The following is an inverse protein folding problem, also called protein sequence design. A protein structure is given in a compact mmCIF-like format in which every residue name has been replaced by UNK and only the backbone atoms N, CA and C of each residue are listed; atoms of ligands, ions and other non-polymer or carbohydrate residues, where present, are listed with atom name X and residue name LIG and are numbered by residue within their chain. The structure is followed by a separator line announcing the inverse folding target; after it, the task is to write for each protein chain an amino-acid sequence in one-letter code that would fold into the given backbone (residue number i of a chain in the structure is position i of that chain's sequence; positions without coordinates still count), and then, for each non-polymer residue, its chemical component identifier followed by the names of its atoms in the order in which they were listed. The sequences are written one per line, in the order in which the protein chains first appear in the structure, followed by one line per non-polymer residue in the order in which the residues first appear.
data_IF_479299577779
#
_entry.id   IF_479299577779
#
_cell.length_a   1.000
_cell.length_b   1.000
_cell.length_c   1.000
_cell.angle_alpha   90.00
_cell.angle_beta   90.00
_cell.angle_gamma   90.00
#
_symmetry.space_group_name_H-M   'P 1'
#
loop_
_entity.id
_entity.type
_entity.pdbx_description
1 polymer ?
#
# COMPACT_ATOMS: atom_id res chain seq x y z
N UNK A 1 22.13 29.72 -20.80
CA UNK A 1 20.38 30.54 -21.64
C UNK A 1 20.67 29.33 -23.08
N UNK A 2 21.37 29.55 -23.91
CA UNK A 2 21.17 28.76 -25.08
C UNK A 2 21.51 27.25 -25.30
N UNK A 3 22.14 26.79 -23.98
CA UNK A 3 22.35 25.26 -23.79
C UNK A 3 20.87 24.94 -23.08
N UNK A 4 20.19 25.86 -22.62
CA UNK A 4 18.87 24.98 -21.87
C UNK A 4 17.71 25.40 -22.86
N UNK A 5 18.14 25.80 -24.08
CA UNK A 5 17.03 25.74 -25.36
C UNK A 5 17.17 24.52 -26.07
N UNK A 6 18.65 24.24 -26.27
CA UNK A 6 18.66 23.19 -27.27
C UNK A 6 18.41 21.15 -26.56
N UNK A 7 17.79 21.51 -25.25
CA UNK A 7 17.24 20.34 -25.18
C UNK A 7 15.55 20.02 -25.32
N UNK A 8 15.10 21.04 -25.35
CA UNK A 8 13.71 20.98 -25.81
C UNK A 8 13.00 20.71 -26.82
N UNK A 9 14.11 20.58 -28.10
CA UNK A 9 13.45 20.01 -29.59
C UNK A 9 13.35 18.33 -29.44
N UNK A 10 13.25 17.96 -28.77
CA UNK A 10 12.79 16.98 -29.32
C UNK A 10 10.92 17.18 -29.60
N UNK A 11 10.78 17.87 -30.92
CA UNK A 11 9.62 17.99 -31.42
C UNK A 11 8.10 17.28 -31.01
N UNK A 12 7.39 17.77 -30.26
CA UNK A 12 6.19 17.14 -30.06
C UNK A 12 5.24 15.90 -31.29
N UNK A 13 5.83 16.45 -31.88
CA UNK A 13 6.08 14.95 -33.81
C UNK A 13 6.32 13.75 -33.14
N UNK A 14 7.50 13.63 -32.82
CA UNK A 14 8.41 12.74 -32.42
C UNK A 14 8.13 11.95 -31.44
N UNK A 15 8.01 12.52 -30.35
CA UNK A 15 7.21 12.45 -28.93
C UNK A 15 5.76 11.73 -29.51
N UNK A 16 4.74 12.47 -29.89
CA UNK A 16 3.67 11.78 -30.85
C UNK A 16 3.89 10.26 -31.75
N UNK A 17 5.03 10.42 -32.29
CA UNK A 17 5.26 9.65 -33.36
C UNK A 17 5.62 8.29 -32.48
N UNK A 18 6.47 8.08 -30.91
CA UNK A 18 5.96 7.02 -29.90
C UNK A 18 5.26 6.72 -29.42
N UNK A 19 4.45 7.49 -29.41
CA UNK A 19 2.72 6.84 -29.01
C UNK A 19 1.84 6.44 -29.99
N UNK A 20 2.42 6.85 -31.65
CA UNK A 20 1.49 6.54 -32.86
C UNK A 20 1.45 4.64 -32.76
N UNK A 21 0.87 3.95 -32.73
CA UNK A 21 1.04 2.55 -32.27
C UNK A 21 1.44 1.75 -34.02
N UNK A 22 3.12 1.65 -33.79
CA UNK A 22 4.13 1.09 -34.51
C UNK A 22 3.50 -0.42 -34.87
N UNK A 23 2.95 -0.60 -36.32
CA UNK A 23 2.58 -1.49 -36.87
C UNK A 23 2.39 -2.68 -36.14
N UNK A 24 2.55 -3.11 -34.92
CA UNK A 24 2.19 -3.97 -33.68
C UNK A 24 0.88 -3.96 -33.44
N UNK A 25 0.06 -4.93 -33.23
CA UNK A 25 -1.27 -5.05 -32.87
C UNK A 25 -1.46 -4.59 -31.63
N UNK A 26 -2.06 -3.45 -31.18
CA UNK A 26 -2.02 -2.98 -30.14
C UNK A 26 -3.71 -3.71 -29.28
N UNK A 27 -3.71 -4.20 -27.77
CA UNK A 27 -4.39 -5.36 -27.29
C UNK A 27 -4.42 -5.32 -26.17
N UNK A 28 -5.59 -5.46 -25.78
CA UNK A 28 -6.13 -5.50 -24.17
C UNK A 28 -6.85 -6.66 -24.15
N UNK A 29 -5.95 -7.55 -23.60
CA UNK A 29 -6.87 -9.08 -23.08
C UNK A 29 -7.58 -9.18 -22.33
N UNK A 30 -9.13 -9.48 -21.98
CA UNK A 30 -9.49 -9.41 -20.93
C UNK A 30 -10.24 -11.02 -20.31
N UNK A 31 -9.38 -11.84 -20.15
CA UNK A 31 -9.43 -12.78 -19.15
C UNK A 31 -11.18 -12.98 -18.24
N UNK A 32 -11.79 -13.73 -18.13
CA UNK A 32 -12.83 -14.01 -17.42
C UNK A 32 -12.64 -14.53 -16.37
N UNK A 33 -11.53 -15.78 -16.35
CA UNK A 33 -11.62 -16.04 -14.70
C UNK A 33 -9.97 -16.36 -15.55
N UNK A 34 -9.41 -17.32 -14.06
CA UNK A 34 -7.99 -17.58 -13.74
C UNK A 34 -7.37 -18.51 -15.05
N UNK A 35 -8.22 -19.37 -15.48
CA UNK A 35 -7.91 -20.28 -17.00
C UNK A 35 -7.60 -19.66 -17.79
N UNK A 36 -8.48 -18.69 -18.49
CA UNK A 36 -8.02 -17.39 -19.21
C UNK A 36 -6.96 -16.70 -19.04
N UNK A 37 -6.91 -16.34 -17.48
CA UNK A 37 -5.59 -15.52 -17.15
C UNK A 37 -4.63 -16.12 -17.28
N UNK A 38 -4.18 -17.85 -17.08
CA UNK A 38 -2.71 -18.61 -17.17
C UNK A 38 -2.59 -18.60 -18.84
N UNK A 39 -3.78 -18.67 -19.77
CA UNK A 39 -4.04 -18.88 -21.44
C UNK A 39 -2.78 -17.22 -21.72
N UNK A 40 -3.82 -16.19 -21.54
CA UNK A 40 -3.17 -14.93 -21.57
C UNK A 40 -1.70 -14.57 -21.47
N UNK A 41 -1.43 -15.37 -20.11
CA UNK A 41 0.19 -15.19 -19.50
C UNK A 41 1.04 -16.17 -20.08
N UNK A 42 0.56 -17.21 -20.75
CA UNK A 42 1.27 -18.21 -21.39
C UNK A 42 1.76 -17.63 -23.04
N UNK A 43 0.57 -17.04 -23.40
CA UNK A 43 1.16 -16.21 -25.02
C UNK A 43 1.39 -15.05 -24.65
N UNK A 44 1.73 -14.59 -23.94
CA UNK A 44 2.52 -12.81 -23.72
C UNK A 44 3.72 -13.17 -22.13
N UNK A 45 4.23 -13.79 -22.25
CA UNK A 45 5.72 -13.49 -20.64
C UNK A 45 5.65 -12.17 -20.50
N UNK A 46 5.63 -11.77 -19.59
CA UNK A 46 5.86 -10.32 -19.18
C UNK A 46 5.09 -9.30 -19.60
N UNK A 47 4.15 -9.11 -19.98
CA UNK A 47 3.10 -8.61 -20.91
C UNK A 47 2.50 -7.92 -19.78
N UNK A 48 2.00 -6.57 -19.35
CA UNK A 48 1.82 -5.14 -18.84
C UNK A 48 0.25 -5.99 -18.42
N UNK A 49 0.10 -5.83 -16.88
CA UNK A 49 -1.09 -6.76 -16.23
C UNK A 49 -1.42 -5.20 -15.90
N UNK A 50 -2.95 -4.83 -16.13
CA UNK A 50 -3.81 -3.54 -15.64
C UNK A 50 -4.91 -3.95 -14.93
N UNK A 51 -5.23 -3.62 -13.36
CA UNK A 51 -6.35 -3.45 -12.84
C UNK A 51 -7.24 -2.35 -13.01
N UNK A 52 -6.97 -1.36 -11.95
CA UNK A 52 -7.66 -0.25 -12.27
C UNK A 52 -7.24 1.24 -12.97
N UNK A 53 -5.69 0.73 -13.64
CA UNK A 53 -5.22 1.67 -14.23
C UNK A 53 -4.56 2.71 -13.59
N UNK A 54 -5.02 3.47 -12.26
CA UNK A 54 -5.04 4.21 -11.94
C UNK A 54 -3.10 4.66 -11.25
N UNK A 55 -2.47 4.08 -11.34
CA UNK A 55 -0.67 3.73 -11.38
C UNK A 55 -0.40 3.74 -12.48
N UNK A 56 -0.83 2.81 -13.24
CA UNK A 56 -0.09 2.69 -14.71
C UNK A 56 -0.83 3.51 -15.68
N UNK A 57 -1.63 4.30 -15.89
CA UNK A 57 -1.80 4.98 -17.13
C UNK A 57 -1.08 6.16 -16.62
N UNK A 58 -0.75 6.89 -15.56
CA UNK A 58 0.54 7.94 -15.61
C UNK A 58 2.39 7.27 -16.61
N UNK A 59 2.18 6.49 -16.55
CA UNK A 59 3.30 6.38 -17.44
C UNK A 59 3.01 6.19 -18.71
N UNK A 60 1.48 6.21 -19.22
CA UNK A 60 1.28 6.35 -20.86
C UNK A 60 1.22 7.96 -20.63
N UNK A 61 0.86 8.61 -20.01
CA UNK A 61 -0.12 10.14 -20.08
C UNK A 61 1.14 11.05 -19.60
N UNK A 62 2.00 10.84 -18.40
CA UNK A 62 2.94 11.54 -18.38
C UNK A 62 4.25 11.79 -18.30
N UNK A 63 4.51 9.80 -18.89
CA UNK A 63 6.37 9.76 -19.23
C UNK A 63 6.13 8.79 -20.32
N UNK A 64 4.32 9.47 -21.12
CA UNK A 64 5.03 8.74 -22.76
C UNK A 64 4.99 7.51 -23.09
N UNK A 65 5.52 6.39 -22.42
CA UNK A 65 5.64 5.40 -22.47
C UNK A 65 4.00 4.20 -23.30
N UNK A 66 4.48 4.21 -24.39
CA UNK A 66 3.15 3.24 -24.88
C UNK A 66 3.23 1.90 -24.48
N UNK A 67 1.93 1.50 -24.09
CA UNK A 67 2.02 -0.22 -23.18
C UNK A 67 0.91 -1.03 -24.40
N UNK A 68 1.37 -1.29 -25.49
CA UNK A 68 1.01 -1.86 -26.69
C UNK A 68 0.01 -2.96 -26.09
N UNK A 69 0.39 -3.51 -25.71
CA UNK A 69 -0.29 -5.13 -25.25
C UNK A 69 -0.44 -4.83 -23.70
N UNK A 70 -1.51 -5.09 -23.07
CA UNK A 70 -2.02 -5.23 -21.65
C UNK A 70 -3.23 -6.63 -21.30
N UNK A 71 -3.19 -7.19 -19.99
CA UNK A 71 -4.09 -8.41 -19.86
C UNK A 71 -4.98 -7.71 -18.86
N UNK A 72 -6.19 -6.99 -18.83
CA UNK A 72 -6.99 -6.96 -17.58
C UNK A 72 -7.65 -7.71 -16.80
N UNK A 73 -7.37 -7.63 -15.17
CA UNK A 73 -7.78 -8.47 -14.48
C UNK A 73 -9.50 -8.55 -13.91
N UNK A 74 -10.19 -6.90 -14.68
CA UNK A 74 -11.28 -6.60 -14.31
C UNK A 74 -12.57 -7.54 -14.12
N UNK A 75 -12.37 -8.68 -15.00
CA UNK A 75 -13.48 -9.72 -15.25
C UNK A 75 -13.42 -11.02 -14.40
N UNK A 76 -12.28 -10.99 -13.49
CA UNK A 76 -11.91 -11.82 -13.22
C UNK A 76 -12.13 -12.31 -11.45
N UNK A 77 -13.89 -12.79 -11.46
CA UNK A 77 -14.46 -12.84 -9.90
C UNK A 77 -13.71 -13.47 -9.10
N UNK A 78 -12.78 -14.49 -9.62
CA UNK A 78 -12.16 -15.11 -8.30
C UNK A 78 -11.31 -14.05 -7.57
N UNK A 79 -10.67 -12.80 -8.38
CA UNK A 79 -9.63 -11.64 -7.85
C UNK A 79 -10.91 -10.47 -6.96
N UNK A 80 -12.45 -10.94 -7.06
CA UNK A 80 -13.18 -9.44 -6.63
C UNK A 80 -14.00 -10.24 -5.17
N UNK A 81 -13.77 -10.89 -3.97
CA UNK A 81 -14.53 -10.91 -3.09
C UNK A 81 -13.73 -10.23 -1.65
N UNK A 82 -14.77 -10.40 -0.60
CA UNK A 82 -13.71 -10.04 0.78
C UNK A 82 -15.17 -10.92 1.72
N UNK A 83 -14.06 -11.78 2.43
CA UNK A 83 -14.67 -12.80 2.95
C UNK A 83 -13.95 -12.75 4.66
N UNK A 84 -14.55 -12.69 5.17
CA UNK A 84 -14.54 -13.10 7.25
C UNK A 84 -14.72 -14.32 7.44
N UNK A 85 -13.63 -15.06 7.83
CA UNK A 85 -13.52 -16.33 8.11
C UNK A 85 -12.56 -16.53 9.65
N UNK A 86 -13.23 -17.14 10.59
CA UNK A 86 -12.25 -16.95 11.51
C UNK A 86 -11.51 -15.94 12.49
N UNK A 87 -11.66 -15.12 12.50
CA UNK A 87 -10.94 -13.74 12.85
C UNK A 87 -10.02 -13.26 11.75
N UNK A 88 -9.98 -13.52 10.67
CA UNK A 88 -9.23 -13.36 9.39
C UNK A 88 -10.25 -12.14 8.62
N UNK A 89 -9.64 -11.67 7.64
CA UNK A 89 -10.04 -11.15 6.59
C UNK A 89 -9.27 -11.28 5.32
N UNK A 90 -9.76 -11.92 4.13
CA UNK A 90 -9.26 -12.39 3.09
C UNK A 90 -9.98 -11.42 1.84
N UNK A 91 -9.36 -10.90 1.09
CA UNK A 91 -9.63 -9.77 0.31
C UNK A 91 -9.25 -9.89 -0.87
N UNK A 92 -9.48 -10.26 -2.07
CA UNK A 92 -9.29 -10.32 -3.48
C UNK A 92 -8.54 -9.40 -3.55
N UNK A 93 -7.64 -9.14 -5.01
CA UNK A 93 -7.06 -8.42 -5.77
C UNK A 93 -7.79 -7.55 -6.30
N UNK A 94 -8.64 -7.70 -7.22
CA UNK A 94 -9.74 -7.01 -7.49
C UNK A 94 -10.20 -6.03 -7.25
N UNK A 95 -10.73 -6.31 -5.31
CA UNK A 95 -11.23 -5.52 -4.76
C UNK A 95 -11.00 -3.79 -4.90
N UNK A 96 -11.54 -2.92 -4.99
CA UNK A 96 -11.57 -1.54 -5.10
C UNK A 96 -11.63 -0.82 -3.61
N UNK A 97 -11.16 0.24 -3.65
CA UNK A 97 -10.65 0.66 -2.47
C UNK A 97 -12.22 1.32 -1.87
N UNK A 98 -13.56 2.14 -3.15
CA UNK A 98 -14.54 2.02 -2.46
C UNK A 98 -15.54 0.68 -1.77
N UNK A 99 -15.78 -0.43 -2.75
CA UNK A 99 -15.95 -1.48 -1.90
C UNK A 99 -15.66 -2.12 -0.72
N UNK A 100 -13.87 -1.81 -0.32
CA UNK A 100 -13.22 -2.07 1.05
C UNK A 100 -13.56 -1.23 1.96
N UNK A 101 -14.23 -0.26 1.55
CA UNK A 101 -14.43 1.28 2.24
C UNK A 101 -15.56 1.16 2.31
N UNK A 102 -16.77 0.44 2.02
CA UNK A 102 -17.92 0.24 2.03
C UNK A 102 -18.43 -0.40 3.12
N UNK A 103 -17.03 -2.11 3.08
CA UNK A 103 -17.32 -3.25 3.95
C UNK A 103 -16.73 -2.41 4.79
N UNK A 104 -15.94 -1.93 5.20
CA UNK A 104 -14.80 -1.19 6.50
C UNK A 104 -15.50 -0.54 7.56
N UNK A 105 -16.63 0.26 7.25
CA UNK A 105 -17.48 1.51 7.97
C UNK A 105 -18.10 0.59 9.21
N UNK A 106 -18.32 0.95 10.20
CA UNK A 106 -18.96 0.37 11.45
C UNK A 106 -18.37 -1.34 11.36
N UNK A 107 -17.26 -1.67 10.93
CA UNK A 107 -16.27 -2.58 11.27
C UNK A 107 -15.04 -2.68 11.90
N UNK A 108 -14.12 -1.94 11.23
CA UNK A 108 -12.83 -1.26 11.13
C UNK A 108 -13.15 0.31 11.00
N UNK A 109 -13.05 0.79 11.84
CA UNK A 109 -13.37 2.69 11.69
C UNK A 109 -11.80 3.15 11.48
N UNK A 110 -10.84 2.64 12.00
CA UNK A 110 -9.31 3.18 11.21
C UNK A 110 -9.27 2.55 9.98
N UNK A 111 -9.57 1.62 9.66
CA UNK A 111 -9.12 1.33 8.10
C UNK A 111 -10.05 2.34 7.20
N UNK A 112 -11.81 2.42 7.99
CA UNK A 112 -12.24 3.40 6.92
C UNK A 112 -12.03 4.90 6.56
N UNK A 113 -11.43 5.20 7.74
CA UNK A 113 -10.98 6.39 7.67
C UNK A 113 -9.31 6.44 7.04
N UNK A 114 -8.99 5.51 6.95
CA UNK A 114 -7.37 5.88 6.18
C UNK A 114 -7.71 5.24 4.32
N UNK A 115 -9.21 4.88 3.93
CA UNK A 115 -9.66 4.74 2.84
C UNK A 115 -10.21 5.71 2.72
N UNK A 116 -10.75 6.08 3.16
CA UNK A 116 -11.52 8.03 3.01
C UNK A 116 -10.33 9.43 2.37
N UNK A 117 -9.00 8.91 3.02
CA UNK A 117 -8.01 9.84 2.76
C UNK A 117 -7.32 9.10 1.44
N UNK A 118 -7.51 8.05 1.11
CA UNK A 118 -7.21 7.46 -0.17
C UNK A 118 -7.33 7.82 -1.92
N UNK A 119 -6.53 8.99 -2.10
CA UNK A 119 -7.39 10.26 -3.17
C UNK A 119 -8.50 10.34 -2.94
N UNK A 120 -8.93 10.73 -4.65
CA UNK A 120 -10.59 11.13 -4.72
C UNK A 120 -11.20 10.00 -5.24
N UNK A 121 -12.48 9.79 -4.47
CA UNK A 121 -13.54 9.29 -4.84
C UNK A 121 -13.49 8.63 -6.19
N UNK A 122 -13.22 9.12 -7.58
CA UNK A 122 -12.80 8.63 -8.63
C UNK A 122 -11.75 7.65 -8.65
N UNK A 123 -10.83 7.65 -8.12
CA UNK A 123 -9.61 7.01 -7.95
C UNK A 123 -10.09 5.50 -6.60
N UNK A 124 -10.55 6.23 -5.65
CA UNK A 124 -11.45 5.50 -4.93
C UNK A 124 -12.13 3.68 -5.59
N UNK A 125 -13.08 4.46 -6.77
CA UNK A 125 -13.68 3.91 -7.53
C UNK A 125 -12.88 3.04 -8.75
N UNK A 126 -11.47 2.74 -8.76
CA UNK A 126 -11.13 2.10 -9.88
C UNK A 126 -9.78 1.60 -8.85
N UNK A 127 -9.35 2.16 -8.17
CA UNK A 127 -8.18 1.93 -7.77
C UNK A 127 -7.93 0.78 -7.06
N UNK A 128 -7.39 -0.54 -7.48
CA UNK A 128 -7.64 -1.78 -6.50
C UNK A 128 -6.37 -2.49 -5.54
N UNK A 129 -6.91 -3.18 -4.71
CA UNK A 129 -5.98 -3.34 -3.83
C UNK A 129 -4.39 -4.42 -4.76
N UNK A 130 -4.84 -5.21 -5.19
CA UNK A 130 -3.51 -5.37 -5.84
C UNK A 130 -2.81 -4.69 -6.30
N UNK A 131 -3.56 -3.87 -7.61
CA UNK A 131 -2.99 -2.76 -8.13
C UNK A 131 -1.79 -1.51 -7.03
N UNK A 132 -2.86 -1.27 -5.72
CA UNK A 132 -1.82 -0.36 -4.90
C UNK A 132 -0.52 -1.55 -4.40
N UNK A 133 -0.72 -3.03 -3.99
CA UNK A 133 0.85 -3.13 -3.05
C UNK A 133 1.24 -3.43 -4.73
N UNK A 134 1.01 -4.16 -5.80
CA UNK A 134 1.79 -4.69 -7.48
C UNK A 134 2.66 -3.31 -6.71
N UNK A 135 2.24 -1.76 -7.14
CA UNK A 135 3.03 -0.80 -7.52
C UNK A 135 4.30 -0.24 -6.73
N UNK A 136 4.16 -0.90 -5.64
CA UNK A 136 5.65 -1.23 -4.54
C UNK A 136 5.91 0.21 -4.31
N UNK A 137 4.48 0.76 -4.03
CA UNK A 137 4.96 2.39 -3.26
C UNK A 137 5.19 2.19 -2.16
N UNK A 138 6.56 2.95 -1.69
CA UNK A 138 7.21 2.97 -0.11
C UNK A 138 5.78 3.71 0.79
N UNK A 139 5.43 4.50 -0.12
CA UNK A 139 4.27 5.74 0.95
C UNK A 139 3.08 5.31 0.58
N UNK A 140 2.69 4.06 -0.11
CA UNK A 140 1.64 3.06 -0.13
C UNK A 140 1.08 3.16 1.61
N UNK A 141 -0.52 3.67 1.34
CA UNK A 141 -0.95 3.72 2.85
C UNK A 141 -1.55 2.76 3.29
N UNK A 142 -1.74 1.54 2.21
CA UNK A 142 -2.68 0.15 2.60
C UNK A 142 -1.51 -1.17 3.22
N UNK A 143 -0.36 -1.11 2.82
CA UNK A 143 0.70 -1.99 3.01
C UNK A 143 1.03 -1.82 4.68
N UNK A 144 1.57 -0.77 5.32
CA UNK A 144 1.66 -0.72 6.72
C UNK A 144 0.53 -1.15 7.41
N UNK A 145 -1.14 -1.02 7.06
CA UNK A 145 -2.38 -1.56 7.67
C UNK A 145 -1.97 -2.82 8.01
N UNK A 146 -1.88 -3.59 6.47
CA UNK A 146 -1.83 -5.02 6.62
C UNK A 146 -0.68 -5.66 7.47
N UNK A 147 0.31 -4.62 6.91
CA UNK A 147 1.75 -5.51 7.86
C UNK A 147 1.31 -5.33 9.31
N UNK A 148 0.91 -4.55 10.10
CA UNK A 148 0.36 -4.07 11.59
C UNK A 148 -0.63 -4.93 11.74
N UNK A 149 -1.21 -6.27 10.74
CA UNK A 149 -2.18 -7.36 11.54
C UNK A 149 -1.79 -8.35 10.71
N UNK A 150 -0.34 -8.83 10.61
CA UNK A 150 0.01 -9.67 10.21
C UNK A 150 -0.12 -10.49 9.03
N UNK A 151 -0.60 -9.44 7.97
CA UNK A 151 -0.85 -9.87 6.68
C UNK A 151 -0.04 -10.28 5.77
N UNK A 152 -0.49 -11.49 4.93
CA UNK A 152 -0.01 -12.28 4.19
C UNK A 152 -0.91 -11.87 3.02
N UNK A 153 0.26 -11.71 1.77
CA UNK A 153 0.01 -12.01 0.03
C UNK A 153 -0.25 -13.17 -0.38
N UNK A 154 -1.07 -13.60 -0.62
CA UNK A 154 -0.99 -14.41 -1.88
C UNK A 154 -0.86 -14.55 -2.84
N UNK A 155 0.23 -14.95 -3.83
CA UNK A 155 0.27 -14.99 -5.47
C UNK A 155 -0.13 -16.12 -5.70
N UNK A 156 -0.28 -16.14 -7.30
CA UNK A 156 -0.93 -16.92 -7.97
C UNK A 156 -0.51 -16.94 -9.13
N UNK A 157 -0.27 -18.26 -9.99
CA UNK A 157 0.57 -18.53 -11.03
C UNK A 157 -0.34 -19.96 -11.30
N UNK A 158 -0.07 -20.13 -13.55
CA UNK A 158 -0.55 -20.85 -13.59
C UNK A 158 0.26 -22.63 -12.86
N UNK A 159 1.83 -22.51 -12.69
CA UNK A 159 2.33 -23.39 -11.70
C UNK A 159 1.76 -23.55 -10.02
N UNK A 160 0.97 -22.42 -9.85
CA UNK A 160 0.20 -22.59 -8.45
C UNK A 160 0.23 -21.54 -7.50
N UNK A 161 -0.20 -21.84 -6.15
CA UNK A 161 -0.14 -20.26 -5.36
C UNK A 161 1.08 -20.69 -4.48
N UNK A 162 1.36 -19.68 -3.98
CA UNK A 162 2.16 -19.15 -2.78
C UNK A 162 1.82 -18.31 -1.52
N UNK A 163 2.25 -18.38 -0.60
CA UNK A 163 1.81 -17.14 0.51
C UNK A 163 3.06 -16.87 1.03
N UNK A 164 3.23 -15.38 1.56
CA UNK A 164 4.30 -15.06 1.94
C UNK A 164 3.62 -13.87 3.04
N UNK A 165 4.68 -13.25 4.37
CA UNK A 165 4.17 -12.10 4.45
C UNK A 165 4.06 -11.03 4.06
N UNK A 166 3.46 -10.06 3.90
CA UNK A 166 2.93 -8.82 2.98
C UNK A 166 4.84 -8.19 2.89
N UNK A 167 5.06 -7.60 4.34
CA UNK A 167 6.61 -7.08 3.91
C UNK A 167 7.63 -8.05 3.77
N UNK A 168 7.45 -9.20 3.21
CA UNK A 168 8.15 -9.90 2.21
C UNK A 168 8.29 -9.94 0.95
N UNK A 169 6.77 -8.97 0.70
CA UNK A 169 6.45 -9.21 -0.51
C UNK A 169 7.10 -7.84 -1.56
N UNK A 170 7.83 -7.20 -0.66
CA UNK A 170 8.49 -5.70 -0.83
C UNK A 170 10.16 -5.87 -0.76
N UNK A 171 10.85 -6.32 -1.91
CA UNK A 171 12.35 -6.18 -2.18
C UNK A 171 12.82 -4.86 -1.86
N UNK A 172 12.74 -4.19 -2.20
CA UNK A 172 13.11 -2.23 -2.38
C UNK A 172 12.17 -1.55 -2.85
N UNK A 173 12.57 -0.53 -3.27
CA UNK A 173 12.06 1.05 -4.10
C UNK A 173 11.28 0.88 -5.39
N UNK A 174 9.95 0.61 -5.03
CA UNK A 174 9.25 -0.02 -6.27
C UNK A 174 9.11 -1.66 -6.69
N UNK A 175 9.87 -2.34 -5.84
CA UNK A 175 10.62 -3.56 -6.61
C UNK A 175 9.63 -4.31 -5.51
N UNK A 176 9.52 -5.79 -6.37
CA UNK A 176 8.28 -6.84 -5.46
C UNK A 176 9.21 -8.10 -5.84
N UNK A 177 8.66 -9.34 -5.34
CA UNK A 177 8.93 -11.03 -5.38
C UNK A 177 8.28 -10.81 -6.52
N UNK A 178 7.13 -10.48 -7.24
CA UNK A 178 6.46 -11.23 -7.94
C UNK A 178 7.49 -11.78 -9.63
N UNK A 179 7.46 -12.56 -9.99
CA UNK A 179 7.67 -13.90 -11.15
C UNK A 179 7.19 -13.02 -12.52
N UNK A 180 7.41 -13.55 -13.26
CA UNK A 180 7.08 -12.89 -14.44
C UNK A 180 5.54 -13.47 -14.83
N UNK A 181 5.06 -14.27 -14.22
CA UNK A 181 4.01 -14.79 -14.53
C UNK A 181 2.71 -14.81 -12.79
N UNK A 182 3.14 -14.36 -12.36
CA UNK A 182 2.91 -14.06 -10.75
C UNK A 182 1.97 -12.94 -10.80
N UNK A 183 0.76 -13.17 -10.63
CA UNK A 183 -0.42 -11.88 -9.93
C UNK A 183 -0.68 -12.04 -8.31
N UNK A 184 -0.97 -10.88 -7.90
CA UNK A 184 -1.64 -11.00 -6.64
C UNK A 184 -2.96 -11.47 -6.53
N UNK A 185 -2.95 -12.30 -5.95
CA UNK A 185 -4.49 -13.11 -5.93
C UNK A 185 -5.16 -12.44 -4.61
N UNK A 186 -4.80 -12.08 -3.81
CA UNK A 186 -5.21 -12.02 -1.87
C UNK A 186 -4.16 -11.44 -1.30
N UNK A 187 -5.53 -10.48 -0.39
CA UNK A 187 -4.54 -10.58 1.23
C UNK A 187 -5.43 -11.17 2.22
N UNK A 188 -4.55 -11.23 3.26
CA UNK A 188 -5.13 -12.01 3.97
C UNK A 188 -4.66 -11.35 5.62
N UNK A 189 -5.59 -10.71 6.58
CA UNK A 189 -4.87 -10.52 7.87
C UNK A 189 -5.58 -10.19 8.64
N UNK A 190 -5.44 -10.58 9.84
CA UNK A 190 -6.10 -10.53 11.19
C UNK A 190 -6.90 -9.53 11.74
N UNK A 191 -7.97 -9.90 11.93
CA UNK A 191 -8.90 -9.03 12.63
C UNK A 191 -9.00 -8.54 14.04
N UNK A 192 -9.02 -7.15 14.27
CA UNK A 192 -8.63 -7.01 15.99
C UNK A 192 -9.65 -7.38 16.45
N UNK A 193 -9.39 -7.54 18.04
CA UNK A 193 -10.05 -8.57 18.76
C UNK A 193 -11.04 -7.17 19.57
N UNK A 194 -11.66 -7.56 20.33
CA UNK A 194 -12.65 -7.00 20.96
C UNK A 194 -11.45 -6.54 22.29
N UNK A 195 -11.11 -5.08 22.46
CA UNK A 195 -10.39 -4.63 23.71
C UNK A 195 -8.74 -4.19 23.20
N UNK A 196 -8.73 -5.12 21.23
CA UNK A 196 -7.40 -4.84 20.76
C UNK A 196 -7.13 -2.79 20.46
N UNK A 197 -6.23 -2.35 20.59
CA UNK A 197 -6.28 -0.78 20.23
C UNK A 197 -5.58 -1.16 18.82
N UNK A 198 -6.44 -0.11 17.60
CA UNK A 198 -5.99 -0.19 16.97
C UNK A 198 -5.90 1.36 15.88
N UNK A 199 -4.79 2.32 15.54
CA UNK A 199 -4.76 3.04 15.24
C UNK A 199 -4.38 3.16 14.21
N UNK A 200 -5.07 4.43 12.99
CA UNK A 200 -4.07 4.48 11.69
C UNK A 200 -4.13 6.23 11.69
N UNK A 201 -2.58 6.67 11.48
CA UNK A 201 -1.83 8.01 10.76
C UNK A 201 -1.40 8.20 10.04
N UNK A 202 -2.14 9.47 8.85
CA UNK A 202 -2.08 9.68 7.67
C UNK A 202 -1.31 11.32 8.07
N UNK A 203 -0.24 11.24 7.69
CA UNK A 203 0.23 12.56 7.82
C UNK A 203 0.80 12.97 6.23
N UNK A 204 -0.08 14.01 5.63
CA UNK A 204 0.13 14.73 4.69
C UNK A 204 0.23 16.26 4.46
N UNK A 205 0.40 16.81 3.56
CA UNK A 205 0.49 18.43 3.97
C UNK A 205 -1.09 19.34 3.68
N UNK A 206 -1.76 18.42 2.87
CA UNK A 206 -3.17 18.43 2.21
C UNK A 206 -3.73 17.16 3.40
N UNK A 207 -5.08 17.35 3.74
CA UNK A 207 -6.21 16.46 4.50
C UNK A 207 -6.55 15.38 2.99
N UNK A 208 -7.21 16.25 1.99
CA UNK A 208 -7.68 15.23 1.10
C UNK A 208 -7.05 15.13 -0.21
N UNK A 209 -6.73 13.76 -1.01
CA UNK A 209 -5.92 13.72 -2.45
C UNK A 209 -4.36 14.11 -2.43
N UNK A 210 -4.19 13.90 -1.21
CA UNK A 210 -2.58 13.51 -0.96
C UNK A 210 -1.72 12.31 -0.44
N UNK A 211 -0.66 12.90 -0.87
CA UNK A 211 0.36 11.40 -1.07
C UNK A 211 0.84 11.49 0.39
N UNK A 212 0.53 10.55 1.41
CA UNK A 212 1.35 10.53 2.65
C UNK A 212 2.83 10.95 2.50
N UNK A 213 2.69 12.06 3.82
CA UNK A 213 4.44 11.85 4.42
C UNK A 213 4.79 10.81 4.99
N UNK A 214 3.69 10.24 6.09
CA UNK A 214 3.83 8.97 6.56
C UNK A 214 2.89 8.50 6.78
N UNK A 215 2.78 7.24 6.77
CA UNK A 215 1.28 6.53 6.91
C UNK A 215 2.10 5.50 8.81
N UNK A 216 1.06 5.69 9.76
CA UNK A 216 1.15 4.73 10.76
C UNK A 216 0.30 4.00 11.31
N UNK A 217 0.37 2.77 11.69
CA UNK A 217 -0.58 1.81 12.02
C UNK A 217 -0.10 1.10 13.01
N UNK A 218 -0.59 1.38 14.61
CA UNK A 218 -0.25 0.83 15.76
C UNK A 218 -1.81 -0.14 15.83
N UNK A 219 -1.29 -1.23 15.99
CA UNK A 219 -1.89 -2.17 16.71
C UNK A 219 -1.43 -2.63 18.09
N UNK A 220 -2.04 -2.79 19.04
CA UNK A 220 -1.56 -3.33 20.40
C UNK A 220 -2.81 -3.88 21.16
N UNK A 221 -2.35 -4.94 22.30
CA UNK A 221 -2.73 -5.55 22.94
C UNK A 221 -2.80 -5.03 24.67
N UNK A 222 -3.15 -4.75 25.27
CA UNK A 222 -2.74 -3.91 26.47
C UNK A 222 -3.17 -5.03 27.88
N UNK A 223 -2.69 -4.95 28.78
CA UNK A 223 -3.14 -5.99 30.09
C UNK A 223 -2.35 -4.94 31.37
N UNK A 224 -4.26 -4.83 31.84
CA UNK A 224 -3.68 -3.16 33.10
C UNK A 224 -3.20 -2.47 32.90
N UNK A 225 -3.09 -2.06 32.05
CA UNK A 225 -2.43 -0.21 31.14
C UNK A 225 -0.63 -1.01 30.64
N UNK A 226 -0.48 -1.72 30.25
CA UNK A 226 0.64 -2.12 30.19
C UNK A 226 0.54 -3.07 28.91
N UNK A 227 1.96 -2.87 27.85
CA UNK A 227 1.90 -2.92 26.55
C UNK A 227 2.31 -4.39 26.43
N UNK A 228 1.11 -5.51 26.22
CA UNK A 228 1.43 -7.09 26.38
C UNK A 228 2.07 -7.38 24.31
N UNK A 229 1.44 -6.84 23.36
CA UNK A 229 1.58 -6.91 22.11
C UNK A 229 1.44 -5.59 21.30
N UNK A 230 2.48 -5.58 20.77
CA UNK A 230 2.71 -4.29 19.63
C UNK A 230 3.03 -4.40 18.30
N UNK A 231 2.23 -4.27 17.56
CA UNK A 231 2.50 -4.53 15.89
C UNK A 231 2.89 -2.68 15.35
N UNK A 232 3.72 -2.40 14.62
CA UNK A 232 3.46 -1.45 13.91
C UNK A 232 4.13 -1.29 12.50
N UNK A 233 2.93 -0.86 11.75
CA UNK A 233 3.45 -0.82 10.33
C UNK A 233 3.51 0.46 10.07
N UNK A 234 4.34 0.55 9.01
CA UNK A 234 4.79 2.21 8.62
C UNK A 234 5.41 2.24 7.09
N UNK A 235 4.57 3.27 6.64
CA UNK A 235 4.89 3.77 5.01
C UNK A 235 5.66 4.93 5.20
N UNK A 236 6.44 5.41 4.08
CA UNK A 236 7.21 6.48 4.05
C UNK A 236 8.52 6.32 4.93
N UNK A 237 8.41 5.72 5.84
CA UNK A 237 9.59 5.83 6.87
C UNK A 237 10.79 4.47 6.26
N UNK A 238 10.77 4.32 5.42
CA UNK A 238 12.03 3.57 4.37
C UNK A 238 11.56 3.22 2.93
N UNK A 239 12.84 2.99 2.59
CA UNK A 239 12.41 2.21 1.07
C UNK A 239 11.29 1.37 0.75
N UNK A 240 10.89 0.51 1.45
CA UNK A 240 9.58 -0.08 1.65
C UNK A 240 8.56 -0.17 2.54
N UNK A 241 7.05 -0.44 3.00
CA UNK A 241 6.86 -0.28 3.54
C UNK A 241 7.28 -1.61 4.91
N UNK A 242 7.36 -1.26 6.21
CA UNK A 242 8.04 -2.05 7.13
C UNK A 242 7.20 -2.32 8.17
N UNK A 243 7.21 -3.50 8.93
CA UNK A 243 7.42 -3.51 10.39
C UNK A 243 8.67 -3.31 11.50
N UNK A 244 7.75 -2.32 12.10
CA UNK A 244 9.28 -1.81 12.97
C UNK A 244 9.16 -2.58 14.41
N UNK A 245 9.55 -3.88 14.12
CA UNK A 245 9.50 -5.36 14.63
C UNK A 245 10.49 -4.96 16.32
N UNK A 246 11.46 -4.36 16.10
CA UNK A 246 12.33 -4.00 16.98
C UNK A 246 12.15 -2.61 17.67
N UNK A 247 11.57 -1.77 17.61
CA UNK A 247 10.84 -0.92 18.12
C UNK A 247 9.62 -1.15 18.93
N UNK A 248 9.01 -1.76 18.65
CA UNK A 248 7.91 -2.89 18.95
C UNK A 248 8.20 -3.07 20.63
N UNK A 249 9.32 -4.09 20.14
CA UNK A 249 9.87 -5.14 21.40
C UNK A 249 10.10 -4.12 22.22
N UNK A 250 11.17 -3.16 21.88
CA UNK A 250 12.04 -2.28 23.06
C UNK A 250 10.46 -1.58 24.01
N UNK A 251 9.34 -1.55 23.37
CA UNK A 251 8.39 -0.92 23.77
C UNK A 251 7.18 -2.20 24.61
N UNK A 252 7.67 -3.40 24.54
CA UNK A 252 6.59 -3.92 25.41
C UNK A 252 7.16 -4.22 27.15
N UNK A 253 6.03 -4.30 27.65
CA UNK A 253 5.99 -3.93 29.60
C UNK A 253 5.92 -2.74 29.82
N UNK A 254 5.72 -1.73 28.68
CA UNK A 254 5.68 -0.08 29.17
C UNK A 254 4.71 0.28 29.77
N UNK A 255 4.51 0.78 30.69
CA UNK A 255 3.15 1.28 31.21
C UNK A 255 2.57 2.62 29.94
N UNK A 256 1.29 2.23 29.41
CA UNK A 256 1.03 3.22 28.32
C UNK A 256 1.12 4.88 28.92
N UNK A 257 0.52 4.87 30.26
CA UNK A 257 -0.07 6.09 31.11
C UNK A 257 1.61 6.92 31.34
N UNK A 258 2.62 6.48 31.15
CA UNK A 258 4.33 6.71 31.57
C UNK A 258 4.83 7.49 30.07
N UNK A 259 4.09 6.71 28.97
CA UNK A 259 4.81 7.03 27.40
C UNK A 259 4.68 8.59 27.37
N UNK A 260 5.68 9.10 27.22
CA UNK A 260 5.55 10.39 26.92
C UNK A 260 6.78 10.58 25.73
N UNK A 261 6.74 11.89 24.68
CA UNK A 261 7.40 11.97 23.40
C UNK A 261 8.68 12.12 24.14
N UNK A 262 9.64 12.30 25.07
CA UNK A 262 10.80 12.78 25.43
C UNK A 262 11.52 11.52 25.27
N UNK A 263 10.51 10.47 25.90
CA UNK A 263 11.65 8.88 25.80
C UNK A 263 10.94 8.32 24.56
N UNK A 264 10.16 8.42 23.91
CA UNK A 264 9.87 7.77 22.53
C UNK A 264 10.52 8.35 21.53
N UNK A 265 10.80 9.72 21.52
CA UNK A 265 11.52 10.38 20.19
C UNK A 265 12.95 9.26 20.14
N UNK A 266 13.98 9.45 20.79
CA UNK A 266 15.23 8.54 20.45
C UNK A 266 14.55 7.30 20.56
N UNK A 267 13.87 6.49 20.95
CA UNK A 267 13.90 4.55 20.63
C UNK A 267 13.02 5.00 19.07
N UNK A 268 12.40 6.09 18.50
CA UNK A 268 12.08 5.76 16.99
C UNK A 268 13.32 6.46 16.20
N UNK A 269 14.00 7.21 16.59
CA UNK A 269 15.31 7.58 15.91
C UNK A 269 16.01 6.81 15.73
N UNK A 270 16.47 5.86 16.88
CA UNK A 270 17.24 5.14 17.00
C UNK A 270 17.05 3.55 15.90
N UNK A 271 15.74 3.48 15.70
CA UNK A 271 15.30 1.96 14.84
C UNK A 271 14.52 2.55 13.37
N UNK A 272 14.48 3.86 13.29
CA UNK A 272 13.83 4.01 12.11
C UNK A 272 14.76 5.23 11.84
N UNK A 273 14.72 5.13 10.16
CA UNK A 273 15.73 5.86 9.47
C UNK A 273 14.95 5.85 7.98
N UNK A 274 14.03 7.42 8.27
CA UNK A 274 13.74 7.62 6.89
C UNK A 274 14.50 8.82 5.89
N UNK A 275 13.87 9.11 4.72
CA UNK A 275 14.72 9.74 3.90
C UNK A 275 13.99 11.32 3.93
N UNK A 276 14.67 12.03 3.66
CA UNK A 276 14.14 13.95 3.24
C UNK A 276 13.65 13.93 2.00
N UNK A 277 12.57 13.92 1.66
CA UNK A 277 12.00 14.74 0.29
C UNK A 277 11.12 15.86 0.26
N UNK A 278 10.73 16.06 -0.98
CA UNK A 278 9.60 16.90 -0.97
C UNK A 278 8.20 16.99 -0.36
N UNK A 279 7.96 15.74 0.33
CA UNK A 279 6.77 15.47 1.34
C UNK A 279 7.37 16.27 2.97
N UNK A 280 8.03 15.54 3.00
CA UNK A 280 8.85 15.68 4.38
C UNK A 280 10.43 15.62 4.23
N UNK A 281 11.06 16.59 5.73
CA UNK A 281 12.52 16.05 6.42
C UNK A 281 12.28 14.69 7.09
N UNK A 282 13.46 13.92 7.25
CA UNK A 282 13.62 13.05 7.81
C UNK A 282 12.93 13.51 9.26
N UNK A 283 14.02 14.18 9.86
CA UNK A 283 13.72 14.92 10.97
C UNK A 283 12.14 15.31 11.72
N UNK A 284 11.49 15.63 9.96
CA UNK A 284 10.34 15.69 10.26
C UNK A 284 9.08 14.43 10.50
N UNK A 285 9.42 13.85 9.85
CA UNK A 285 9.27 12.25 9.52
C UNK A 285 9.36 11.31 10.85
N UNK A 286 10.57 11.37 11.70
CA UNK A 286 10.47 10.86 12.98
C UNK A 286 9.58 11.55 14.31
N UNK A 287 9.67 13.14 14.18
CA UNK A 287 9.22 13.46 15.15
C UNK A 287 7.46 13.12 15.41
N UNK A 288 6.76 13.35 13.96
CA UNK A 288 5.89 12.86 13.89
C UNK A 288 5.58 11.29 14.50
N UNK A 289 6.44 10.56 13.66
CA UNK A 289 5.99 9.20 14.15
C UNK A 289 6.39 8.83 15.74
N UNK A 290 6.98 9.69 16.40
CA UNK A 290 7.36 9.74 17.88
C UNK A 290 6.42 10.27 18.74
N UNK A 291 5.64 11.24 18.24
CA UNK A 291 4.66 11.91 19.00
C UNK A 291 3.11 11.14 18.78
N UNK A 292 2.68 10.72 17.43
CA UNK A 292 1.85 9.63 16.83
C UNK A 292 1.51 8.27 17.57
N UNK A 293 2.76 8.06 18.59
CA UNK A 293 2.92 6.93 19.18
C UNK A 293 2.63 6.99 20.43
N UNK A 294 2.94 7.80 20.61
CA UNK A 294 2.75 8.30 22.12
C UNK A 294 1.17 8.87 22.35
N UNK A 295 0.44 9.32 20.92
CA UNK A 295 -0.63 9.37 21.29
C UNK A 295 -1.72 8.01 21.07
N UNK A 296 -1.30 7.18 20.01
CA UNK A 296 -1.45 6.10 19.62
C UNK A 296 -1.86 4.75 21.08
N UNK A 297 -1.13 4.84 22.00
CA UNK A 297 -0.97 4.15 22.71
C UNK A 297 -1.27 4.34 24.20
N UNK A 298 -1.81 6.02 24.19
CA UNK A 298 -2.06 6.70 25.28
C UNK A 298 -3.25 6.80 25.49
N UNK A 299 -4.12 6.94 24.48
CA UNK A 299 -5.74 7.48 23.98
C UNK A 299 -6.64 5.88 23.99
N UNK A 300 -7.26 6.23 24.31
CA UNK A 300 -8.26 4.84 24.64
C UNK A 300 -9.00 5.07 22.95
N UNK A 301 -8.25 4.19 21.92
CA UNK A 301 -8.51 3.95 20.97
C UNK A 301 -9.11 5.48 19.42
N UNK A 302 -9.01 5.12 18.47
CA UNK A 302 -9.21 6.13 17.61
C UNK A 302 -8.61 6.76 16.63
N UNK A 303 -9.18 7.16 15.51
CA UNK A 303 -8.11 8.04 14.38
C UNK A 303 -7.66 8.99 15.34
N UNK A 304 -6.12 9.62 15.39
CA UNK A 304 -5.90 10.88 16.08
C UNK A 304 -4.66 11.92 14.86
N UNK A 305 -5.84 11.96 13.47
CA UNK A 305 -5.76 13.27 12.63
C UNK A 305 -5.51 12.76 11.25
N UNK A 306 -5.89 13.72 10.33
CA UNK A 306 -4.96 14.02 9.01
C UNK A 306 -4.58 15.73 9.03
#
# INVERSE_FOLDING_TARGET
QEQFEKEKHHSSANLLAQIAPAGTSSGLALPVNLDSLAAALSESPGVQIIAGGTDLMLEVTQNLHAKPQMIGLSRIPELSFINEKKGKLSLGAGVTFSQLLEWARGRIEPLAELLLHIGSDQIRNRGTLGGNLASASPIGDLAPFFIALNGQVKLWSQSGERSLPLEAFFTGYRQTVLEPHEIIHSVTFDLPAEGDTLTVDKVSKRKEDDISTLCQVVWAKLDKGRIKQLQLGLGGMAATPIAARTLAEELIGLEVQTLNYIQIHPLVERHIKPMSDLRGSAAYRIHCSAALLVQSLTSTGGSHGV
#
